data_IF_906856397560
#
_entry.id   IF_906856397560
#
_cell.length_a   1.000
_cell.length_b   1.000
_cell.length_c   1.000
_cell.angle_alpha   90.00
_cell.angle_beta   90.00
_cell.angle_gamma   90.00
#
_symmetry.space_group_name_H-M   'P 1'
#
loop_
_entity.id
_entity.type
_entity.pdbx_description
1 polymer ?
#
# COMPACT_ATOMS: atom_id res chain seq x y z
N UNK A 1 -4.00 -8.00 -79.99
CA UNK A 1 -4.47 -6.74 -79.36
C UNK A 1 -5.72 -7.29 -77.93
N UNK A 2 -5.87 -7.13 -76.56
CA UNK A 2 -7.12 -6.93 -75.98
C UNK A 2 -6.95 -7.59 -74.77
N UNK A 3 -6.48 -7.38 -73.93
CA UNK A 3 -6.79 -7.28 -72.62
C UNK A 3 -6.70 -8.41 -71.65
N UNK A 4 -5.47 -8.89 -70.32
CA UNK A 4 -5.64 -9.96 -70.08
C UNK A 4 -6.49 -8.75 -68.48
N UNK A 5 -7.62 -9.13 -68.12
CA UNK A 5 -8.22 -8.39 -67.02
C UNK A 5 -7.35 -9.16 -65.24
N UNK A 6 -6.97 -8.67 -65.03
CA UNK A 6 -6.30 -8.54 -63.54
C UNK A 6 -6.85 -8.36 -62.04
N UNK A 7 -7.73 -9.57 -61.84
CA UNK A 7 -8.65 -9.07 -60.70
C UNK A 7 -7.79 -9.19 -59.61
N UNK A 8 -7.76 -8.05 -58.92
CA UNK A 8 -7.02 -7.95 -57.78
C UNK A 8 -8.03 -7.63 -56.42
N UNK A 9 -7.90 -8.94 -56.05
CA UNK A 9 -9.43 -9.05 -54.49
C UNK A 9 -8.55 -8.48 -53.37
N UNK A 10 -8.74 -6.88 -53.43
CA UNK A 10 -8.82 -6.08 -52.15
C UNK A 10 -9.45 -6.77 -51.03
N UNK A 11 -8.95 -7.16 -49.90
CA UNK A 11 -9.28 -7.62 -48.69
C UNK A 11 -8.76 -6.89 -48.05
N UNK A 12 -10.06 -5.93 -47.41
CA UNK A 12 -10.33 -5.39 -46.59
C UNK A 12 -10.19 -5.69 -45.16
N UNK A 13 -9.01 -5.85 -44.63
CA UNK A 13 -8.93 -6.42 -43.34
C UNK A 13 -9.42 -5.02 -42.54
N UNK A 14 -10.76 -5.11 -41.72
CA UNK A 14 -11.21 -4.24 -41.02
C UNK A 14 -10.62 -4.62 -39.85
N UNK A 15 -9.36 -4.41 -39.06
CA UNK A 15 -8.95 -4.51 -38.19
C UNK A 15 -9.42 -3.38 -37.17
N UNK A 16 -10.38 -4.23 -36.63
CA UNK A 16 -11.37 -3.46 -35.60
C UNK A 16 -10.67 -3.54 -34.62
N UNK A 17 -9.65 -2.49 -34.26
CA UNK A 17 -9.07 -2.64 -32.38
C UNK A 17 -9.86 -2.29 -31.55
N UNK A 18 -10.89 -3.08 -30.89
CA UNK A 18 -11.16 -3.27 -29.45
C UNK A 18 -10.28 -2.33 -28.82
N UNK A 19 -10.21 -1.13 -28.70
CA UNK A 19 -9.95 -0.60 -28.02
C UNK A 19 -10.50 0.02 -26.67
N UNK A 20 -9.65 -0.47 -25.88
CA UNK A 20 -10.92 -0.59 -24.54
C UNK A 20 -10.74 1.03 -23.98
N UNK A 21 -11.38 1.81 -24.05
CA UNK A 21 -11.47 3.40 -23.82
C UNK A 21 -10.77 3.74 -22.48
N UNK A 22 -9.43 3.72 -22.13
CA UNK A 22 -8.90 3.86 -21.15
C UNK A 22 -8.37 5.66 -20.76
N UNK A 23 -8.48 5.93 -19.96
CA UNK A 23 -7.91 7.50 -19.50
C UNK A 23 -6.53 7.90 -19.14
N UNK A 24 -6.19 7.88 -20.11
CA UNK A 24 -4.69 8.66 -20.29
C UNK A 24 -4.26 10.53 -19.64
N UNK A 25 -2.80 10.15 -19.35
CA UNK A 25 -2.90 11.48 -18.71
C UNK A 25 -3.14 12.83 -19.19
N UNK A 26 -3.84 14.05 -18.77
CA UNK A 26 -4.03 15.29 -19.98
C UNK A 26 -2.70 16.00 -20.04
N UNK A 27 -2.15 15.56 -18.64
CA UNK A 27 -0.70 16.72 -18.53
C UNK A 27 -1.14 17.96 -17.92
N UNK A 28 -2.76 17.87 -17.44
CA UNK A 28 -3.36 19.25 -17.01
C UNK A 28 -3.85 19.35 -15.65
N UNK A 29 -2.99 19.32 -14.44
CA UNK A 29 -2.41 19.04 -13.25
C UNK A 29 -3.86 19.96 -12.51
N UNK A 30 -4.68 19.59 -11.90
CA UNK A 30 -5.55 20.08 -11.13
C UNK A 30 -5.80 19.39 -10.02
N UNK A 31 -6.45 20.50 -8.64
CA UNK A 31 -6.99 19.72 -7.57
C UNK A 31 -8.19 20.25 -6.91
N UNK A 32 -9.03 19.44 -6.49
CA UNK A 32 -10.09 19.98 -5.55
C UNK A 32 -9.86 19.72 -4.01
N UNK A 33 -10.56 20.34 -3.05
CA UNK A 33 -10.36 19.99 -1.52
C UNK A 33 -11.48 20.36 -0.48
N UNK A 34 -11.89 19.53 0.04
CA UNK A 34 -13.31 19.55 1.03
C UNK A 34 -12.84 18.91 2.67
N UNK A 35 -13.57 19.47 3.34
CA UNK A 35 -13.97 18.98 4.86
C UNK A 35 -14.49 17.90 4.68
N UNK A 36 -14.31 16.73 5.46
CA UNK A 36 -15.43 15.60 5.56
C UNK A 36 -15.26 15.26 6.97
N UNK A 37 -16.66 14.30 7.24
CA UNK A 37 -17.51 13.95 8.66
C UNK A 37 -16.12 13.11 9.19
N UNK A 38 -16.04 13.32 11.00
CA UNK A 38 -15.35 12.60 11.22
C UNK A 38 -14.93 10.79 11.18
N UNK A 39 -13.61 10.15 11.05
CA UNK A 39 -13.11 9.09 10.61
C UNK A 39 -12.05 8.63 11.04
N UNK A 40 -12.14 7.16 11.42
CA UNK A 40 -10.84 6.52 12.09
C UNK A 40 -10.48 5.41 11.14
N UNK A 41 -11.30 5.30 10.44
CA UNK A 41 -10.72 4.10 9.39
C UNK A 41 -10.63 4.99 7.86
N UNK A 42 -9.60 4.55 7.13
CA UNK A 42 -9.19 4.56 5.67
C UNK A 42 -9.39 3.25 4.92
N UNK A 43 -9.92 3.14 3.65
CA UNK A 43 -10.26 2.43 2.56
C UNK A 43 -9.97 2.79 1.22
N UNK A 44 -8.83 2.28 0.95
CA UNK A 44 -8.53 3.41 -0.36
C UNK A 44 -8.21 1.70 -1.37
N UNK A 45 -8.63 2.30 -2.58
CA UNK A 45 -8.83 1.30 -3.71
C UNK A 45 -8.22 2.04 -5.49
N UNK A 46 -7.67 1.39 -5.77
CA UNK A 46 -6.90 1.42 -7.40
C UNK A 46 -5.32 2.50 -6.98
N UNK A 47 -4.92 2.74 -8.25
CA UNK A 47 -3.51 2.85 -8.44
C UNK A 47 -3.49 4.48 -7.73
N UNK A 48 -3.17 4.77 -6.55
CA UNK A 48 -3.11 5.99 -5.45
C UNK A 48 -1.93 6.02 -4.73
N UNK A 49 -1.57 7.77 -4.32
CA UNK A 49 -0.74 8.00 -3.50
C UNK A 49 -1.37 8.39 -2.41
N UNK A 50 -1.56 7.79 -0.68
CA UNK A 50 -2.06 8.90 0.15
C UNK A 50 -1.04 9.20 1.02
N UNK A 51 -1.19 10.70 1.21
CA UNK A 51 -0.56 10.68 2.05
C UNK A 51 -1.07 11.65 3.05
N UNK A 52 -0.91 11.13 4.90
CA UNK A 52 -1.49 11.41 6.02
C UNK A 52 -0.77 11.80 6.63
N UNK A 53 -1.87 12.95 7.22
CA UNK A 53 -1.31 14.21 8.53
C UNK A 53 -2.13 14.18 9.51
N UNK A 54 -1.71 13.61 10.87
CA UNK A 54 -2.55 13.83 12.14
C UNK A 54 -3.01 15.05 12.25
N UNK A 55 -3.76 15.68 12.51
CA UNK A 55 -4.93 16.44 12.60
C UNK A 55 -6.17 16.45 12.94
N UNK A 56 -7.22 17.27 13.68
CA UNK A 56 -8.62 17.64 13.78
C UNK A 56 -9.20 18.10 12.57
N UNK A 57 -8.74 18.23 11.46
CA UNK A 57 -9.26 19.14 10.45
C UNK A 57 -10.15 18.77 9.45
N UNK A 58 -10.22 16.90 9.26
CA UNK A 58 -10.13 16.00 8.69
C UNK A 58 -10.60 16.70 7.52
N UNK A 59 -9.93 17.57 6.84
CA UNK A 59 -9.32 18.20 5.27
C UNK A 59 -8.85 16.49 4.62
N UNK A 60 -9.88 17.04 3.49
CA UNK A 60 -9.29 16.07 2.27
C UNK A 60 -8.82 16.71 1.31
N UNK A 61 -7.74 16.44 0.26
CA UNK A 61 -7.19 17.23 -0.88
C UNK A 61 -6.71 16.15 -1.76
N UNK A 62 -7.68 15.84 -2.59
CA UNK A 62 -7.10 15.23 -4.25
C UNK A 62 -6.80 16.10 -5.33
N UNK A 63 -5.44 15.65 -5.32
CA UNK A 63 -4.16 16.31 -6.48
C UNK A 63 -4.28 15.12 -7.91
N UNK A 64 -4.61 15.42 -9.29
CA UNK A 64 -4.62 14.80 -10.34
C UNK A 64 -4.45 14.98 -11.78
N UNK A 65 -4.80 14.50 -12.53
CA UNK A 65 -4.81 15.84 -13.77
C UNK A 65 -6.85 15.78 -14.05
N UNK A 66 -6.90 16.57 -14.76
CA UNK A 66 -7.91 17.13 -14.75
C UNK A 66 -9.33 16.36 -15.48
N UNK A 67 -8.78 15.45 -16.61
CA UNK A 67 -9.55 14.09 -17.15
C UNK A 67 -9.56 13.23 -16.02
N UNK A 68 -8.91 13.54 -14.81
CA UNK A 68 -8.86 11.64 -13.63
C UNK A 68 -9.73 12.42 -12.42
N UNK A 69 -9.75 13.48 -12.58
CA UNK A 69 -10.54 14.07 -11.24
C UNK A 69 -11.88 13.87 -10.44
N UNK A 70 -12.75 13.37 -11.80
CA UNK A 70 -14.13 12.81 -11.46
C UNK A 70 -14.11 11.21 -11.51
N UNK A 71 -12.84 10.74 -11.52
CA UNK A 71 -12.76 9.00 -11.57
C UNK A 71 -12.31 8.78 -10.13
N UNK A 72 -11.41 9.89 -9.68
CA UNK A 72 -11.27 9.70 -7.90
C UNK A 72 -12.56 9.84 -7.48
N UNK A 73 -13.19 9.08 -6.56
CA UNK A 73 -13.92 9.50 -5.79
C UNK A 73 -14.32 8.97 -4.53
N UNK A 74 -14.66 9.84 -3.11
CA UNK A 74 -14.28 9.55 -1.69
C UNK A 74 -15.54 9.96 -1.23
N UNK A 75 -15.92 9.24 -0.27
CA UNK A 75 -17.03 9.27 0.79
C UNK A 75 -17.33 8.83 2.32
N UNK A 76 -17.14 9.71 3.10
CA UNK A 76 -17.16 9.09 4.43
C UNK A 76 -19.10 8.61 4.71
N UNK A 77 -18.55 6.87 4.87
CA UNK A 77 -19.60 6.08 5.35
C UNK A 77 -19.18 5.36 6.90
N UNK A 78 -20.51 5.85 7.87
CA UNK A 78 -20.15 5.81 9.37
C UNK A 78 -18.54 6.42 10.30
N UNK A 79 -17.85 5.46 10.12
CA UNK A 79 -16.56 5.90 10.62
C UNK A 79 -15.08 5.87 9.41
N UNK A 80 -15.89 5.49 8.27
CA UNK A 80 -15.16 4.94 7.72
C UNK A 80 -14.54 5.98 6.03
N UNK A 81 -13.56 6.44 5.78
CA UNK A 81 -13.19 6.66 4.25
C UNK A 81 -13.14 6.18 3.44
N UNK A 82 -13.63 5.78 2.43
CA UNK A 82 -13.87 5.59 1.35
C UNK A 82 -13.43 6.07 0.33
N UNK A 83 -11.65 5.86 -0.51
CA UNK A 83 -11.66 6.34 -1.47
C UNK A 83 -11.32 5.71 -2.60
N UNK A 84 -11.97 5.79 -3.95
CA UNK A 84 -11.55 5.03 -4.68
C UNK A 84 -11.22 5.50 -6.34
N UNK A 85 -10.30 4.63 -6.67
CA UNK A 85 -10.21 5.04 -8.32
C UNK A 85 -11.01 4.25 -9.08
N UNK A 86 -11.60 4.61 -10.14
CA UNK A 86 -12.65 3.72 -10.70
C UNK A 86 -11.47 2.82 -12.31
N UNK A 87 -11.44 1.37 -11.29
CA UNK A 87 -10.45 0.95 -11.52
C UNK A 87 -10.61 0.41 -13.71
N UNK A 88 -11.82 0.68 -14.55
CA UNK A 88 -11.69 -0.32 -15.79
C UNK A 88 -11.44 0.93 -16.22
N UNK A 89 -10.60 2.03 -15.92
CA UNK A 89 -10.28 3.35 -17.07
C UNK A 89 -9.21 3.90 -16.92
N UNK A 90 -8.23 3.71 -16.16
CA UNK A 90 -6.94 4.43 -15.95
C UNK A 90 -5.62 3.77 -16.37
N UNK A 91 -4.68 4.21 -17.20
CA UNK A 91 -3.74 3.83 -17.88
C UNK A 91 -2.44 4.81 -17.72
N UNK A 92 -2.56 6.29 -17.42
CA UNK A 92 -1.40 6.88 -17.10
C UNK A 92 -0.48 6.74 -16.25
N UNK A 93 0.52 7.24 -16.43
CA UNK A 93 1.27 7.01 -15.64
C UNK A 93 1.78 8.09 -14.44
N UNK A 94 1.10 9.05 -14.24
CA UNK A 94 1.19 10.55 -13.23
C UNK A 94 0.52 10.09 -11.83
N UNK A 95 0.97 10.10 -11.24
CA UNK A 95 0.91 10.52 -9.99
C UNK A 95 -0.86 11.05 -9.45
N UNK A 96 -1.66 9.87 -8.85
CA UNK A 96 -3.07 10.21 -8.14
C UNK A 96 -2.55 10.60 -6.76
N UNK A 97 -2.42 11.55 -5.93
CA UNK A 97 -2.48 11.80 -4.53
C UNK A 97 -3.46 12.70 -3.95
N UNK A 98 -3.77 11.59 -2.68
CA UNK A 98 -4.92 12.21 -2.05
C UNK A 98 -4.52 12.65 -0.92
N UNK A 99 -4.66 13.38 -0.12
CA UNK A 99 -3.89 14.07 1.58
C UNK A 99 -5.10 14.06 2.13
N UNK A 100 -4.76 13.45 3.08
CA UNK A 100 -6.23 13.04 4.35
C UNK A 100 -6.03 13.33 5.52
N UNK A 101 -6.31 14.24 6.34
CA UNK A 101 -5.82 14.64 7.42
C UNK A 101 -7.13 13.69 8.56
N UNK A 102 -6.38 13.39 9.93
CA UNK A 102 -7.26 12.21 10.53
C UNK A 102 -6.68 12.67 12.05
N UNK A 103 -7.56 12.30 12.83
CA UNK A 103 -7.50 12.50 13.89
C UNK A 103 -6.88 11.63 14.71
N UNK A 104 -7.96 10.64 15.04
CA UNK A 104 -7.36 8.72 15.26
C UNK A 104 -7.45 7.55 13.86
N UNK A 105 -6.04 7.35 14.24
CA UNK A 105 -6.15 5.90 13.20
C UNK A 105 -6.55 4.25 13.39
N UNK A 106 -7.22 3.94 13.44
CA UNK A 106 -7.56 2.19 13.76
C UNK A 106 -7.05 1.94 12.87
N UNK A 107 -7.66 1.71 11.25
CA UNK A 107 -7.82 0.91 10.38
C UNK A 107 -7.60 1.56 9.00
N UNK A 108 -6.21 1.22 8.39
CA UNK A 108 -6.11 1.15 7.04
C UNK A 108 -5.87 0.32 5.94
N UNK A 109 -7.23 0.25 5.11
CA UNK A 109 -7.16 -0.78 4.18
C UNK A 109 -6.86 -0.59 2.70
N UNK A 110 -5.95 -1.19 2.17
CA UNK A 110 -5.05 -0.76 0.95
C UNK A 110 -5.66 -1.96 0.00
N UNK A 111 -6.06 -1.53 -1.11
CA UNK A 111 -6.43 -2.57 -2.54
C UNK A 111 -5.94 -1.77 -3.85
N UNK A 112 -5.47 -2.43 -4.53
CA UNK A 112 -4.56 -2.46 -6.04
C UNK A 112 -3.12 -2.14 -5.76
N UNK A 113 -2.62 -0.35 -6.36
CA UNK A 113 -1.82 -0.34 -6.08
C UNK A 113 -1.80 0.71 -5.35
N UNK A 114 -1.74 0.80 -4.35
CA UNK A 114 -1.33 2.02 -3.39
C UNK A 114 -0.25 2.11 -2.61
N UNK A 115 0.33 3.68 -2.57
CA UNK A 115 1.38 3.79 -2.03
C UNK A 115 0.77 4.61 -0.67
N UNK A 116 1.33 4.77 0.52
CA UNK A 116 1.10 5.16 1.65
C UNK A 116 1.81 6.22 2.85
N UNK A 117 2.51 7.23 2.21
CA UNK A 117 3.25 8.03 3.21
C UNK A 117 2.63 8.73 4.55
N UNK A 118 3.06 8.57 5.53
CA UNK A 118 2.98 9.86 6.64
C UNK A 118 4.05 11.03 6.81
N UNK A 119 3.08 11.71 6.80
CA UNK A 119 3.76 13.54 7.28
C UNK A 119 3.65 13.69 8.78
N UNK A 120 5.25 13.51 9.16
CA UNK A 120 4.83 13.57 10.67
C UNK A 120 4.58 12.20 11.33
N UNK A 121 4.75 12.01 12.61
CA UNK A 121 4.46 10.92 13.21
C UNK A 121 2.80 11.03 14.14
N UNK A 122 2.55 9.56 13.14
CA UNK A 122 1.12 8.97 13.76
C UNK A 122 0.89 8.46 15.22
N UNK A 123 0.27 9.46 16.28
CA UNK A 123 0.27 8.55 17.82
C UNK A 123 -1.01 7.72 17.46
N UNK A 124 -1.44 6.33 17.66
CA UNK A 124 -2.48 5.46 17.47
C UNK A 124 -2.07 4.82 18.69
N UNK A 125 -3.36 4.35 19.34
CA UNK A 125 -3.34 2.84 20.53
C UNK A 125 -3.00 1.32 19.31
N UNK A 126 -4.08 1.06 18.94
CA UNK A 126 -4.19 0.47 18.35
C UNK A 126 -4.29 0.11 16.56
N UNK A 127 -3.48 0.22 15.43
CA UNK A 127 -3.79 -0.02 14.30
C UNK A 127 -4.04 -0.96 13.40
N UNK A 128 -4.47 -1.35 12.40
CA UNK A 128 -4.52 -2.34 11.87
C UNK A 128 -4.34 -1.89 10.45
N UNK A 129 -3.53 -2.43 9.95
CA UNK A 129 -3.39 -2.19 8.28
C UNK A 129 -3.73 -3.75 7.48
N UNK A 130 -4.33 -3.44 6.54
CA UNK A 130 -4.66 -4.69 5.51
C UNK A 130 -4.48 -3.99 3.70
N UNK A 131 -3.34 -4.39 3.79
CA UNK A 131 -2.90 -4.42 2.35
C UNK A 131 -3.02 -5.48 1.51
N UNK A 132 -3.69 -5.11 0.49
CA UNK A 132 -3.96 -6.50 -0.69
C UNK A 132 -3.50 -5.84 -2.50
N UNK A 133 -2.59 -6.58 -3.03
CA UNK A 133 -2.37 -6.13 -4.45
C UNK A 133 -0.66 -5.59 -3.75
N UNK A 134 -0.32 -4.72 -4.78
CA UNK A 134 1.02 -4.33 -4.45
C UNK A 134 1.26 -2.93 -4.42
N UNK A 135 1.96 -2.95 -2.88
CA UNK A 135 1.59 -1.91 -2.13
C UNK A 135 2.51 -1.37 -1.34
N UNK A 136 2.97 0.10 -1.11
CA UNK A 136 4.52 0.55 -0.50
C UNK A 136 3.74 1.35 0.63
N UNK A 137 4.49 1.03 1.67
CA UNK A 137 3.71 1.88 2.79
C UNK A 137 5.24 2.58 3.90
N UNK A 138 5.45 3.65 3.71
CA UNK A 138 6.09 4.76 4.31
C UNK A 138 5.46 5.36 5.95
N UNK A 139 6.06 4.85 7.18
CA UNK A 139 4.81 5.01 7.96
C UNK A 139 6.05 5.37 9.18
N UNK A 140 5.80 6.71 9.82
CA UNK A 140 6.76 7.11 11.08
C UNK A 140 5.66 6.97 12.19
N UNK A 141 5.52 5.93 13.12
CA UNK A 141 4.61 5.82 13.67
C UNK A 141 4.75 5.44 15.55
N UNK A 142 3.90 5.66 16.63
CA UNK A 142 4.27 5.43 18.09
C UNK A 142 2.85 4.42 18.02
N UNK A 143 2.56 3.63 18.46
CA UNK A 143 1.92 2.87 18.45
C UNK A 143 1.62 1.85 19.95
N UNK A 144 0.67 1.25 20.52
CA UNK A 144 0.55 0.35 21.67
C UNK A 144 0.31 -0.80 21.03
N UNK A 145 -0.18 -0.95 19.46
CA UNK A 145 -0.24 -2.41 19.10
C UNK A 145 -0.16 -2.29 17.36
N UNK A 146 0.51 -2.87 16.61
CA UNK A 146 0.23 -2.80 14.90
C UNK A 146 0.27 -4.38 14.57
N UNK A 147 -1.15 -3.93 13.84
CA UNK A 147 -1.31 -5.57 13.30
C UNK A 147 -1.11 -5.17 11.86
N UNK A 148 -0.39 -5.89 11.10
CA UNK A 148 -0.12 -5.92 9.79
C UNK A 148 -0.59 -7.06 9.21
N UNK A 149 -1.30 -7.17 7.87
CA UNK A 149 -1.64 -8.08 7.22
C UNK A 149 -1.62 -7.68 5.53
N UNK A 150 -0.52 -8.73 5.39
CA UNK A 150 -0.66 -7.93 3.74
C UNK A 150 -0.67 -9.74 2.63
N UNK A 151 -1.24 -9.69 1.52
CA UNK A 151 -1.56 -9.90 0.89
C UNK A 151 -0.83 -9.64 -1.17
N UNK A 152 0.10 -10.56 -1.46
CA UNK A 152 0.68 -9.85 -2.97
C UNK A 152 1.80 -9.45 -2.26
N UNK A 153 2.12 -8.16 -2.87
CA UNK A 153 3.32 -7.56 -2.95
C UNK A 153 3.41 -6.91 -1.65
N UNK A 154 4.47 -6.66 -1.28
CA UNK A 154 4.31 -5.18 -0.36
C UNK A 154 6.29 -4.99 0.25
N UNK A 155 6.19 -3.57 -0.08
CA UNK A 155 7.30 -2.89 0.65
C UNK A 155 6.56 -2.05 2.10
N UNK A 156 7.14 -2.37 3.26
CA UNK A 156 7.27 -1.36 4.26
C UNK A 156 8.40 -0.76 4.87
N UNK A 157 8.37 0.60 4.69
CA UNK A 157 8.96 1.30 5.43
C UNK A 157 8.54 1.57 7.03
N UNK A 158 9.16 0.99 8.42
CA UNK A 158 8.70 2.02 9.30
C UNK A 158 9.55 2.44 10.22
N UNK A 159 9.05 3.71 11.11
CA UNK A 159 10.07 4.71 12.09
C UNK A 159 9.27 4.65 13.09
N UNK A 160 9.66 4.89 14.39
CA UNK A 160 9.22 5.26 15.61
C UNK A 160 9.13 4.00 16.32
N UNK A 161 7.85 3.57 17.30
CA UNK A 161 8.12 2.47 18.21
C UNK A 161 6.87 2.25 18.78
N UNK A 162 6.30 0.36 19.09
CA UNK A 162 5.24 0.07 19.01
C UNK A 162 5.85 -1.42 20.66
N UNK A 163 4.64 -0.89 21.49
CA UNK A 163 4.40 -2.03 22.15
C UNK A 163 4.62 -3.70 21.41
N UNK A 164 3.84 -3.52 20.61
CA UNK A 164 3.51 -5.02 20.11
C UNK A 164 3.56 -4.68 18.14
N UNK A 165 4.43 -5.70 17.33
CA UNK A 165 4.23 -5.52 16.19
C UNK A 165 3.62 -7.33 15.53
N UNK A 166 2.11 -7.50 15.50
CA UNK A 166 1.70 -8.62 15.02
C UNK A 166 1.77 -8.62 13.19
N UNK A 167 2.75 -9.38 12.53
CA UNK A 167 2.41 -8.89 11.24
C UNK A 167 2.37 -10.27 10.36
N UNK A 168 1.55 -10.34 9.69
CA UNK A 168 1.31 -11.81 8.74
C UNK A 168 1.45 -12.07 7.20
N UNK A 169 2.38 -11.78 6.60
CA UNK A 169 2.26 -12.12 5.50
C UNK A 169 2.10 -13.50 4.49
N UNK A 170 1.13 -13.10 3.23
CA UNK A 170 1.17 -13.88 1.84
C UNK A 170 1.87 -13.45 0.53
N UNK A 171 2.91 -13.69 0.15
CA UNK A 171 3.32 -13.29 -0.66
C UNK A 171 4.86 -12.54 -0.94
N UNK A 172 5.12 -11.66 -1.23
CA UNK A 172 6.66 -11.03 -1.49
C UNK A 172 6.22 -9.50 -0.19
N UNK A 173 7.41 -9.79 0.60
CA UNK A 173 7.54 -8.86 1.27
C UNK A 173 8.67 -8.01 1.62
N UNK A 174 9.33 -7.01 2.12
CA UNK A 174 10.24 -6.43 2.22
C UNK A 174 9.59 -5.55 3.63
N UNK A 175 10.44 -5.65 4.54
CA UNK A 175 9.97 -4.91 5.60
C UNK A 175 11.71 -3.80 5.62
N UNK A 176 11.90 -2.91 5.78
CA UNK A 176 12.34 -1.93 6.34
C UNK A 176 12.43 -1.10 7.37
N UNK A 177 12.66 -1.89 8.73
CA UNK A 177 12.34 -1.02 10.18
C UNK A 177 13.87 -1.22 10.79
N UNK A 178 14.83 -1.15 10.67
CA UNK A 178 15.70 -0.58 11.96
C UNK A 178 15.36 0.61 12.53
N UNK A 179 15.01 1.58 11.78
CA UNK A 179 14.21 2.57 12.57
C UNK A 179 12.88 2.74 13.71
N UNK A 180 12.41 1.54 13.53
CA UNK A 180 11.19 1.29 14.21
C UNK A 180 11.61 0.15 15.28
N UNK A 181 11.39 0.79 16.74
CA UNK A 181 11.66 -0.40 17.83
C UNK A 181 9.87 -0.37 18.13
N UNK A 182 9.82 -2.21 18.28
CA UNK A 182 8.78 -2.85 18.86
C UNK A 182 9.35 -4.00 20.12
N UNK A 183 8.50 -4.01 21.10
CA UNK A 183 8.59 -4.63 22.31
C UNK A 183 8.54 -6.11 21.67
N UNK A 184 8.00 -6.34 21.90
CA UNK A 184 7.52 -7.80 20.76
C UNK A 184 7.14 -7.96 19.29
N UNK A 185 7.97 -8.46 18.63
CA UNK A 185 7.42 -8.52 16.87
C UNK A 185 7.51 -9.93 16.82
N UNK A 186 6.29 -10.03 16.42
CA UNK A 186 5.62 -11.49 15.88
C UNK A 186 5.22 -11.31 14.18
N UNK A 187 6.34 -12.36 13.57
CA UNK A 187 6.26 -12.24 12.02
C UNK A 187 6.04 -13.51 12.03
N UNK A 188 4.66 -13.73 10.96
CA UNK A 188 4.65 -14.88 10.19
C UNK A 188 4.52 -14.74 8.45
N UNK A 189 5.16 -15.19 7.88
CA UNK A 189 5.42 -15.05 6.64
C UNK A 189 4.94 -16.27 5.96
N UNK A 190 4.42 -16.32 4.57
CA UNK A 190 4.33 -16.92 3.57
C UNK A 190 4.69 -16.79 2.60
N UNK A 191 5.76 -17.32 1.88
CA UNK A 191 6.24 -17.10 0.54
C UNK A 191 7.65 -16.19 0.26
N UNK A 192 7.77 -15.19 -0.01
CA UNK A 192 9.05 -14.57 -0.09
C UNK A 192 9.34 -13.50 0.39
N UNK A 193 10.17 -13.38 1.73
CA UNK A 193 10.20 -12.31 3.14
C UNK A 193 12.05 -11.60 2.80
N UNK A 194 12.25 -10.48 3.10
CA UNK A 194 13.22 -9.96 3.43
C UNK A 194 12.70 -8.65 4.65
N UNK A 195 13.46 -9.14 5.72
CA UNK A 195 12.83 -8.44 6.95
C UNK A 195 14.39 -7.35 7.86
N UNK A 196 14.31 -6.46 7.48
CA UNK A 196 15.36 -5.58 8.36
C UNK A 196 14.32 -5.55 9.56
N UNK A 197 14.81 -5.98 10.86
CA UNK A 197 13.40 -4.92 11.93
C UNK A 197 14.19 -5.03 13.65
N UNK A 198 13.65 -4.04 14.30
CA UNK A 198 14.64 -3.92 15.59
C UNK A 198 13.64 -4.14 16.59
N UNK A 199 13.70 -4.90 17.97
CA UNK A 199 13.23 -5.64 18.97
C UNK A 199 13.89 -5.65 20.16
N UNK A 200 13.04 -5.32 20.96
CA UNK A 200 13.80 -5.48 22.47
C UNK A 200 13.31 -6.60 23.44
N UNK A 201 12.41 -6.82 23.21
CA UNK A 201 12.09 -8.38 24.16
C UNK A 201 12.20 -9.66 23.77
N UNK A 202 10.83 -9.86 22.89
CA UNK A 202 10.37 -11.13 22.25
C UNK A 202 10.44 -11.00 21.13
N UNK A 203 11.19 -11.70 20.13
CA UNK A 203 11.38 -12.46 18.75
C UNK A 203 10.52 -13.29 18.52
N UNK A 204 9.20 -13.85 17.97
CA UNK A 204 8.77 -14.90 17.27
C UNK A 204 8.52 -14.98 16.03
N UNK A 205 9.09 -15.78 14.98
CA UNK A 205 9.58 -15.61 13.43
C UNK A 205 9.03 -17.05 13.10
N UNK A 206 7.80 -17.35 12.24
CA UNK A 206 7.10 -18.21 11.48
C UNK A 206 7.15 -18.40 10.11
N UNK A 207 7.94 -18.99 9.04
CA UNK A 207 8.52 -18.70 7.81
C UNK A 207 8.19 -19.98 7.36
N UNK A 208 7.46 -20.00 6.03
CA UNK A 208 7.18 -20.99 5.39
C UNK A 208 7.57 -20.47 3.56
N UNK A 209 8.69 -20.86 2.96
CA UNK A 209 9.08 -20.69 2.15
C UNK A 209 10.41 -19.78 2.26
N UNK A 210 11.17 -19.09 1.30
CA UNK A 210 12.19 -18.57 1.10
C UNK A 210 12.48 -16.89 2.10
N UNK A 211 12.93 -16.77 3.19
CA UNK A 211 13.18 -15.65 3.92
C UNK A 211 14.47 -15.52 4.10
N UNK A 212 14.79 -13.99 4.44
CA UNK A 212 15.91 -13.27 4.99
C UNK A 212 15.61 -12.41 5.92
N UNK A 213 15.73 -12.38 7.27
CA UNK A 213 15.75 -11.90 8.06
C UNK A 213 16.70 -11.32 8.87
N UNK A 214 17.26 -10.14 9.32
CA UNK A 214 17.90 -9.55 10.10
C UNK A 214 16.78 -8.51 11.34
N UNK A 215 18.19 -8.99 12.46
CA UNK A 215 17.22 -8.01 13.84
C UNK A 215 18.25 -7.17 14.33
N UNK A 216 18.13 -6.08 14.59
CA UNK A 216 18.77 -5.62 16.08
C UNK A 216 17.86 -5.55 17.02
N UNK A 217 19.02 -4.69 18.37
CA UNK A 217 18.62 -4.98 19.52
C UNK A 217 18.90 -6.85 20.66
N UNK A 218 18.42 -6.10 21.32
CA UNK A 218 19.06 -7.76 22.23
C UNK A 218 17.82 -8.36 23.02
N UNK A 219 17.10 -9.02 22.25
CA UNK A 219 15.41 -9.53 22.79
C UNK A 219 15.64 -10.64 24.14
N UNK A 220 15.38 -10.98 24.83
CA UNK A 220 15.19 -12.13 25.97
C UNK A 220 14.83 -13.55 25.54
N UNK A 221 13.97 -12.92 24.53
CA UNK A 221 13.33 -14.34 24.01
C UNK A 221 13.89 -14.37 22.32
N UNK A 222 13.95 -15.51 22.08
CA UNK A 222 13.80 -15.76 20.22
C UNK A 222 13.40 -16.96 20.05
N UNK A 223 11.99 -17.08 19.70
CA UNK A 223 11.80 -18.35 19.14
C UNK A 223 11.26 -18.33 17.85
N UNK A 224 11.78 -19.18 16.69
CA UNK A 224 12.03 -19.60 15.27
C UNK A 224 11.26 -21.05 14.92
N UNK A 225 10.26 -20.73 14.00
CA UNK A 225 9.75 -21.89 13.33
C UNK A 225 9.84 -21.38 11.29
N UNK A 226 10.41 -22.19 11.13
CA UNK A 226 11.16 -22.18 10.08
C UNK A 226 11.00 -23.31 8.86
N UNK A 227 10.53 -23.07 7.92
CA UNK A 227 9.92 -24.04 6.94
C UNK A 227 10.36 -23.72 5.30
N UNK A 228 11.56 -24.12 4.99
CA UNK A 228 12.15 -24.00 4.06
C UNK A 228 13.63 -22.82 3.96
N UNK A 229 13.65 -21.98 2.60
CA UNK A 229 15.56 -21.48 3.06
C UNK A 229 15.16 -20.01 3.62
N UNK A 230 15.19 -20.33 4.86
CA UNK A 230 15.55 -19.38 5.56
C UNK A 230 16.48 -18.74 7.03
N UNK A 231 16.81 -17.60 6.52
CA UNK A 231 17.76 -16.99 7.32
C UNK A 231 17.15 -15.84 8.23
N UNK A 232 17.79 -16.07 9.61
CA UNK A 232 17.72 -15.36 10.74
C UNK A 232 19.44 -14.88 11.17
N UNK A 233 19.18 -13.76 11.09
CA UNK A 233 20.79 -12.97 11.69
C UNK A 233 20.55 -11.74 12.31
N UNK A 234 21.25 -12.07 13.90
CA UNK A 234 21.21 -10.85 14.25
C UNK A 234 22.89 -9.81 13.78
N UNK A 235 22.12 -8.22 13.57
CA UNK A 235 22.93 -7.27 12.78
C UNK A 235 23.56 -6.23 14.45
N UNK A 236 24.21 -5.58 14.01
CA UNK A 236 24.48 -4.23 14.90
C UNK A 236 24.27 -2.84 14.80
#
# INVERSE_FOLDING_TARGET
>A
MKYISLIVLVVAVFVTGCGSKCIEDSGIRAHRATTVGVFDQIKISGKMKLILTQDSTYHIKVEADSNIMEAVKFAVSGTELRIELADEKYCGTDSIAVFANIGELKKLELKGNVQVQTEGVLHVNDLSILAKGANALTLNLNASKLNTQTEGVTQLHLSGQTGIHELISKGTLKIEAFDFVAGIYNLNIEGIGNANINVLNELKVNTKGTSSIRYKGNPKKVDEKKTGATTLEKVN
#
